data_IF_138098619609
#
_entry.id   IF_138098619609
#
_cell.length_a   1.000
_cell.length_b   1.000
_cell.length_c   1.000
_cell.angle_alpha   90.00
_cell.angle_beta   90.00
_cell.angle_gamma   90.00
#
_symmetry.space_group_name_H-M   'P 1'
#
loop_
_entity.id
_entity.type
_entity.pdbx_description
1 polymer ?
#
# COMPACT_ATOMS: atom_id res chain seq x y z
N UNK A 1 26.95 2.73 7.77
CA UNK A 1 25.41 2.81 7.64
C UNK A 1 25.35 2.34 5.62
N UNK A 2 24.78 1.62 5.06
CA UNK A 2 24.91 1.48 3.61
C UNK A 2 24.23 2.62 3.03
N UNK A 3 24.28 3.52 1.71
CA UNK A 3 23.60 4.29 1.77
C UNK A 3 22.43 4.22 1.11
N UNK A 4 20.81 4.70 1.69
CA UNK A 4 19.89 4.51 1.37
C UNK A 4 20.00 4.12 0.11
N UNK A 5 19.14 3.36 -0.87
CA UNK A 5 18.82 2.98 -2.16
C UNK A 5 17.36 4.23 -2.70
N UNK A 6 17.76 5.16 -3.31
CA UNK A 6 16.55 6.26 -3.89
C UNK A 6 15.84 5.97 -4.82
N UNK A 7 16.38 4.57 -5.51
CA UNK A 7 15.72 3.55 -6.85
C UNK A 7 14.96 2.23 -6.02
N UNK A 8 13.69 2.60 -6.99
CA UNK A 8 12.26 1.45 -6.38
C UNK A 8 12.73 0.27 -6.53
N UNK A 9 13.80 0.01 -7.80
CA UNK A 9 14.09 -1.12 -7.92
C UNK A 9 15.22 -1.43 -7.10
N UNK A 10 16.50 -0.46 -7.19
CA UNK A 10 17.42 -0.61 -5.95
C UNK A 10 16.70 -1.47 -4.73
N UNK A 11 15.79 -0.66 -4.00
CA UNK A 11 15.34 -1.54 -2.82
C UNK A 11 14.70 -2.82 -2.90
N UNK A 12 14.07 -2.78 -4.09
CA UNK A 12 13.77 -4.25 -4.25
C UNK A 12 14.63 -5.70 -4.02
N UNK A 13 15.71 -4.97 -5.06
CA UNK A 13 17.03 -6.22 -4.69
C UNK A 13 17.89 -6.52 -3.54
N UNK A 14 17.79 -4.93 -2.72
CA UNK A 14 17.97 -5.03 -1.21
C UNK A 14 16.87 -5.75 -0.66
N UNK A 15 15.62 -5.76 -0.50
CA UNK A 15 14.75 -7.07 0.24
C UNK A 15 14.60 -7.93 -0.37
N UNK A 16 14.77 -8.61 -1.69
CA UNK A 16 14.72 -9.97 -2.28
C UNK A 16 16.48 -10.44 -2.13
N UNK A 17 17.71 -9.67 -1.33
CA UNK A 17 18.65 -10.00 -1.23
C UNK A 17 18.82 -10.49 0.32
N UNK A 18 17.14 -10.25 1.06
CA UNK A 18 17.30 -10.30 2.89
C UNK A 18 16.72 -11.77 2.62
N UNK A 19 16.32 -12.31 1.89
CA UNK A 19 15.02 -13.56 2.06
C UNK A 19 16.11 -14.59 2.07
N UNK A 20 16.91 -14.85 2.52
CA UNK A 20 18.21 -15.99 2.65
C UNK A 20 17.86 -16.91 2.31
N UNK A 21 18.53 -17.79 1.26
CA UNK A 21 17.46 -19.28 0.87
C UNK A 21 16.68 -19.68 -0.53
N UNK A 22 15.52 -18.11 -0.28
CA UNK A 22 15.23 -18.33 -1.48
C UNK A 22 16.22 -18.14 -2.86
N UNK A 23 16.89 -17.51 -2.96
CA UNK A 23 17.63 -17.03 -4.22
C UNK A 23 17.65 -17.72 -5.80
N UNK A 24 17.42 -19.32 -5.41
CA UNK A 24 17.33 -19.90 -6.49
C UNK A 24 15.78 -20.12 -6.87
N UNK A 25 14.97 -19.75 -6.15
CA UNK A 25 13.49 -19.48 -6.48
C UNK A 25 13.02 -18.41 -7.19
N UNK A 26 14.06 -17.48 -7.68
CA UNK A 26 13.93 -15.95 -8.31
C UNK A 26 14.30 -16.75 -9.65
N UNK A 27 13.94 -17.36 -9.97
CA UNK A 27 14.30 -18.23 -11.58
C UNK A 27 12.82 -17.48 -12.20
N UNK A 28 13.26 -16.15 -12.85
CA UNK A 28 11.84 -15.02 -13.59
C UNK A 28 12.08 -13.96 -12.81
N UNK A 29 12.81 -13.32 -12.07
CA UNK A 29 13.19 -11.94 -11.24
C UNK A 29 12.44 -11.78 -10.31
N UNK A 30 11.96 -12.75 -9.52
CA UNK A 30 10.99 -12.58 -8.23
C UNK A 30 9.64 -12.57 -8.62
N UNK A 31 9.27 -12.99 -10.41
CA UNK A 31 7.93 -13.18 -10.06
C UNK A 31 7.06 -13.96 -9.06
N UNK A 32 5.84 -13.19 -8.75
CA UNK A 32 5.33 -14.24 -7.78
C UNK A 32 4.85 -13.73 -6.11
N UNK A 33 5.94 -12.80 -6.21
CA UNK A 33 6.11 -12.07 -4.18
C UNK A 33 5.27 -10.56 -4.87
N UNK A 34 4.42 -10.21 -3.89
CA UNK A 34 3.64 -9.20 -3.46
C UNK A 34 4.36 -7.81 -3.47
N UNK A 35 5.75 -8.01 -2.86
CA UNK A 35 6.99 -6.24 -3.62
C UNK A 35 7.03 -6.49 -5.36
N UNK A 36 7.12 -7.39 -5.65
CA UNK A 36 7.09 -7.30 -7.50
C UNK A 36 6.29 -6.76 -7.88
N UNK A 37 5.36 -6.85 -7.62
CA UNK A 37 3.67 -6.79 -8.49
C UNK A 37 3.70 -5.62 -8.31
N UNK A 38 3.28 -5.33 -6.58
CA UNK A 38 3.14 -3.86 -6.16
C UNK A 38 4.20 -2.68 -6.78
N UNK A 39 5.26 -2.78 -6.94
CA UNK A 39 6.78 -2.36 -7.43
C UNK A 39 6.35 -1.80 -9.08
N UNK A 40 6.45 -2.91 -9.49
CA UNK A 40 5.44 -2.74 -11.00
C UNK A 40 4.61 -1.88 -11.15
N UNK A 41 3.65 -1.94 -10.65
CA UNK A 41 2.32 -1.52 -11.18
C UNK A 41 2.43 -0.23 -10.59
N UNK A 42 2.69 -0.07 -9.00
CA UNK A 42 2.98 1.47 -8.41
C UNK A 42 3.68 2.38 -8.92
N UNK A 43 5.15 1.96 -9.64
CA UNK A 43 6.34 2.42 -10.15
C UNK A 43 5.42 3.24 -11.42
N UNK A 44 5.16 1.91 -12.38
CA UNK A 44 3.98 2.54 -13.88
C UNK A 44 3.03 3.69 -13.24
N UNK A 45 2.57 3.72 -12.43
CA UNK A 45 1.48 4.78 -11.95
C UNK A 45 2.10 6.05 -11.86
N UNK A 46 3.03 6.35 -11.19
CA UNK A 46 4.02 7.23 -10.55
C UNK A 46 4.30 8.00 -11.85
N UNK A 47 4.65 7.16 -13.02
CA UNK A 47 4.75 8.14 -14.11
C UNK A 47 3.73 8.41 -15.42
N UNK A 48 2.35 8.08 -14.19
CA UNK A 48 1.16 8.40 -15.36
C UNK A 48 0.36 9.70 -14.73
N UNK A 49 -0.40 10.65 -16.03
CA UNK A 49 -0.85 11.58 -15.18
C UNK A 49 -1.71 11.23 -13.82
N UNK A 50 -0.85 11.97 -12.62
CA UNK A 50 -1.59 11.53 -11.43
C UNK A 50 -2.86 11.53 -11.36
N UNK A 51 -4.00 13.14 -11.72
CA UNK A 51 -4.91 13.10 -11.56
C UNK A 51 -5.91 12.46 -12.11
N UNK A 52 -5.42 11.63 -13.35
CA UNK A 52 -6.13 10.86 -14.61
C UNK A 52 -6.08 9.62 -14.02
N UNK A 53 -4.75 9.02 -13.60
CA UNK A 53 -5.08 7.49 -12.98
C UNK A 53 -4.58 7.60 -11.54
N UNK A 54 -3.67 7.78 -10.92
CA UNK A 54 -3.81 7.79 -9.55
C UNK A 54 -5.12 8.23 -8.98
N UNK A 55 -5.45 9.76 -9.23
CA UNK A 55 -6.75 10.25 -8.35
C UNK A 55 -8.16 9.33 -9.13
N UNK A 56 -8.31 9.22 -10.11
CA UNK A 56 -9.15 7.90 -10.53
C UNK A 56 -9.39 6.97 -9.54
N UNK A 57 -8.12 6.50 -9.29
CA UNK A 57 -8.36 5.09 -8.39
C UNK A 57 -8.99 5.63 -7.00
N UNK A 58 -8.15 6.36 -6.24
CA UNK A 58 -8.88 6.74 -4.97
C UNK A 58 -10.21 7.59 -5.21
N UNK A 59 -11.02 8.06 -6.44
CA UNK A 59 -12.30 8.22 -7.05
C UNK A 59 -13.25 7.00 -6.59
N UNK A 60 -12.47 6.06 -6.99
CA UNK A 60 -13.52 4.67 -7.43
C UNK A 60 -13.00 3.60 -6.59
N UNK A 61 -12.48 4.03 -4.96
CA UNK A 61 -11.70 3.20 -3.96
C UNK A 61 -12.99 2.83 -3.26
N UNK A 62 -12.96 1.81 -2.29
CA UNK A 62 -13.91 1.74 -1.45
C UNK A 62 -13.83 1.79 0.43
N UNK A 63 -14.42 2.51 0.93
CA UNK A 63 -13.91 3.13 2.21
C UNK A 63 -15.20 4.44 2.15
N UNK A 64 -14.40 5.12 3.42
CA UNK A 64 -15.05 6.95 3.58
C UNK A 64 -15.24 7.56 2.54
N UNK A 65 -16.13 8.43 1.99
CA UNK A 65 -16.36 9.03 0.90
C UNK A 65 -15.68 10.68 1.14
N UNK A 66 -15.04 11.08 2.37
CA UNK A 66 -14.73 11.96 2.69
C UNK A 66 -13.32 12.00 2.45
N UNK A 67 -12.59 10.94 2.96
CA UNK A 67 -10.86 10.14 2.68
C UNK A 67 -11.14 9.91 1.56
N UNK A 68 -12.04 9.66 0.15
CA UNK A 68 -11.95 9.21 -0.85
C UNK A 68 -11.67 10.42 -1.44
N UNK A 69 -12.88 11.32 -1.19
CA UNK A 69 -13.11 12.83 -1.93
C UNK A 69 -11.91 13.79 -2.07
N UNK A 70 -11.04 13.79 -0.69
CA UNK A 70 -9.54 14.54 -0.15
C UNK A 70 -8.77 14.03 -1.04
N UNK A 71 -8.10 12.55 -0.73
CA UNK A 71 -7.52 11.98 -1.97
C UNK A 71 -7.30 12.07 -3.60
N UNK A 72 -8.74 11.81 -3.77
CA UNK A 72 -8.41 12.10 -4.99
C UNK A 72 -7.93 13.75 -5.62
N UNK A 73 -8.71 14.72 -4.87
CA UNK A 73 -8.32 15.92 -5.10
C UNK A 73 -6.72 16.54 -5.31
N UNK A 74 -6.11 15.38 -3.72
CA UNK A 74 -4.83 15.81 -3.56
C UNK A 74 -3.94 14.99 -4.37
N UNK A 75 -4.27 13.96 -5.42
CA UNK A 75 -3.48 12.72 -6.20
C UNK A 75 -2.09 13.49 -6.36
N UNK A 76 -1.67 14.88 -7.50
CA UNK A 76 -1.02 15.24 -7.60
C UNK A 76 0.32 15.48 -6.92
N UNK A 77 -0.53 15.76 -5.39
CA UNK A 77 0.33 16.64 -4.83
C UNK A 77 0.95 15.48 -3.77
N UNK A 78 0.86 14.01 -3.98
CA UNK A 78 1.28 13.10 -3.13
C UNK A 78 2.71 12.41 -3.82
N UNK A 79 3.40 12.33 -2.96
CA UNK A 79 5.09 11.62 -3.39
C UNK A 79 4.81 10.29 -2.85
N UNK A 80 5.46 9.08 -3.69
CA UNK A 80 5.26 7.80 -4.05
C UNK A 80 6.87 7.25 -3.41
N UNK A 81 6.69 6.46 -2.27
CA UNK A 81 7.59 5.70 -1.95
C UNK A 81 7.49 4.14 -2.06
N UNK A 82 7.89 3.62 -2.72
CA UNK A 82 7.85 2.21 -2.78
C UNK A 82 9.07 1.63 -2.24
N UNK A 83 8.55 0.57 -1.69
CA UNK A 83 9.49 -0.02 0.23
C UNK A 83 10.11 0.74 0.89
N UNK A 84 9.45 1.50 1.43
CA UNK A 84 10.29 2.71 2.25
C UNK A 84 11.35 1.99 3.41
N UNK A 85 11.29 0.84 3.43
CA UNK A 85 12.37 0.60 4.70
C UNK A 85 10.99 0.11 5.78
N UNK A 86 11.79 0.09 6.90
CA UNK A 86 11.41 0.17 8.34
C UNK A 86 11.44 1.30 9.23
N UNK A 87 9.52 1.37 9.31
CA UNK A 87 9.03 1.98 10.43
C UNK A 87 8.65 1.78 12.33
N UNK A 88 8.90 2.33 12.72
CA UNK A 88 9.09 1.38 14.32
C UNK A 88 7.57 2.05 15.27
N UNK A 89 6.96 1.36 15.92
CA UNK A 89 6.22 1.75 16.65
C UNK A 89 6.40 2.23 18.03
N UNK A 90 7.55 1.29 18.55
CA UNK A 90 8.04 1.89 19.29
C UNK A 90 9.20 3.47 19.25
N UNK A 91 9.74 4.52 19.79
CA UNK A 91 10.73 5.20 19.40
C UNK A 91 12.16 4.63 19.87
N UNK A 92 13.16 4.71 19.22
CA UNK A 92 14.41 4.62 19.51
C UNK A 92 15.03 3.20 20.00
N UNK A 93 14.00 1.93 18.93
CA UNK A 93 14.23 0.66 19.22
C UNK A 93 15.92 0.51 19.21
N UNK A 94 16.47 -0.39 20.01
CA UNK A 94 17.51 -1.42 19.85
C UNK A 94 17.90 -2.44 18.39
N UNK A 95 16.53 -2.90 18.12
CA UNK A 95 16.44 -4.15 17.40
C UNK A 95 14.97 -4.06 16.47
N UNK A 96 14.98 -4.79 15.64
CA UNK A 96 13.74 -4.76 14.95
C UNK A 96 12.41 -5.47 15.72
N UNK A 97 12.80 -6.49 16.23
CA UNK A 97 11.72 -6.77 17.07
C UNK A 97 11.22 -6.26 18.08
N UNK A 98 11.94 -5.46 19.11
CA UNK A 98 11.98 -4.60 20.18
C UNK A 98 11.20 -3.37 19.52
N UNK A 99 11.88 -2.90 18.48
CA UNK A 99 10.73 -1.61 17.75
C UNK A 99 9.29 -2.16 17.14
N UNK A 100 8.97 -3.36 16.90
CA UNK A 100 8.15 -4.10 16.64
C UNK A 100 7.97 -3.36 14.90
N UNK A 101 8.83 -3.59 14.34
CA UNK A 101 8.89 -3.12 12.86
C UNK A 101 7.74 -3.37 12.03
N UNK A 102 7.35 -2.16 10.98
CA UNK A 102 6.22 -2.20 10.19
C UNK A 102 6.89 -1.66 8.82
N UNK A 103 6.81 -2.54 7.90
CA UNK A 103 7.26 -2.27 6.35
C UNK A 103 6.18 -2.00 5.51
N UNK A 104 5.75 -1.36 5.44
CA UNK A 104 5.01 -0.56 4.20
C UNK A 104 4.91 -1.23 3.24
N UNK A 105 4.59 -1.93 2.21
CA UNK A 105 4.62 -2.20 0.56
C UNK A 105 4.94 -1.01 -0.10
N UNK A 106 4.18 0.73 0.20
CA UNK A 106 4.41 2.04 0.20
C UNK A 106 3.80 3.03 0.50
N UNK A 107 4.36 4.32 0.45
CA UNK A 107 4.04 5.27 1.37
C UNK A 107 3.56 6.15 0.26
N UNK A 108 2.24 6.96 0.42
CA UNK A 108 1.70 8.06 -0.47
C UNK A 108 2.03 9.34 0.45
N UNK A 109 2.53 10.33 0.45
CA UNK A 109 2.86 11.88 0.88
C UNK A 109 2.44 13.11 0.87
N UNK A 110 2.05 13.49 1.50
CA UNK A 110 2.24 15.62 0.92
C UNK A 110 2.21 16.11 2.01
N UNK A 111 2.13 17.21 1.90
CA UNK A 111 1.75 18.23 3.39
C UNK A 111 0.24 17.90 3.72
N UNK A 112 -0.84 17.21 3.57
CA UNK A 112 -1.68 17.09 3.92
C UNK A 112 -2.12 16.00 4.00
N UNK A 113 -1.26 15.06 3.42
CA UNK A 113 -2.01 13.43 4.25
C UNK A 113 -0.36 13.16 3.81
N UNK A 114 -0.61 11.33 5.05
CA UNK A 114 0.05 10.53 4.97
C UNK A 114 -0.91 9.38 4.89
N UNK A 115 -0.25 8.26 4.25
CA UNK A 115 -0.63 6.93 3.67
C UNK A 115 0.03 5.94 3.65
N UNK A 116 -0.47 5.12 4.43
CA UNK A 116 0.46 3.62 3.95
C UNK A 116 -0.83 2.86 3.31
N UNK A 117 0.59 2.52 2.06
CA UNK A 117 0.10 0.95 0.84
C UNK A 117 0.13 0.34 1.40
N UNK A 118 -0.78 -1.04 1.99
CA UNK A 118 -0.37 -2.33 1.75
C UNK A 118 -1.11 -3.06 0.45
N UNK A 119 -0.59 -3.72 0.04
CA UNK A 119 -0.97 -4.54 -1.06
C UNK A 119 -0.82 -6.13 -0.76
N UNK A 120 -1.72 -7.03 -1.52
CA UNK A 120 -1.74 -8.66 -1.34
C UNK A 120 -2.14 -8.78 -3.03
N UNK A 121 -1.03 -10.04 -3.24
CA UNK A 121 -1.73 -10.66 -4.62
C UNK A 121 -2.75 -10.78 -4.66
N UNK A 122 -3.38 -11.25 -5.99
CA UNK A 122 -4.44 -11.82 -6.22
C UNK A 122 -4.52 -13.67 -5.39
N UNK A 123 -5.61 -14.25 -5.66
CA UNK A 123 -6.37 -15.22 -5.03
C UNK A 123 -5.35 -16.40 -3.69
N UNK A 124 -4.03 -15.41 -3.54
CA UNK A 124 -3.60 -16.44 -2.24
C UNK A 124 -2.66 -15.24 -1.38
N UNK A 125 -3.46 -14.31 -0.90
CA UNK A 125 -3.05 -12.81 -0.63
C UNK A 125 -3.54 -13.13 1.41
N UNK A 126 -2.72 -12.97 1.63
CA UNK A 126 -3.10 -12.85 3.09
C UNK A 126 -1.96 -12.18 3.98
N UNK A 127 -2.85 -11.45 4.95
CA UNK A 127 -2.50 -10.06 5.83
C UNK A 127 -1.55 -11.57 7.73
N UNK A 128 -0.09 -10.81 7.65
CA UNK A 128 0.47 -11.41 9.14
C UNK A 128 -1.06 -11.12 10.20
N UNK A 129 -1.21 -11.67 11.33
CA UNK A 129 -2.36 -11.71 12.12
C UNK A 129 -2.27 -10.13 12.61
N UNK A 130 -1.54 -9.40 12.64
CA UNK A 130 -1.31 -8.32 13.70
C UNK A 130 -0.71 -7.31 12.59
N UNK A 131 -0.62 -7.35 11.16
CA UNK A 131 -0.27 -6.57 10.24
C UNK A 131 -1.01 -5.54 10.17
N UNK A 132 -2.00 -5.50 9.64
CA UNK A 132 -3.38 -4.01 9.64
C UNK A 132 -3.16 -3.11 11.20
N UNK A 133 -3.37 -3.67 12.06
CA UNK A 133 -3.27 -3.50 13.42
C UNK A 133 -2.01 -2.54 13.96
N UNK A 134 -1.24 -3.22 13.28
CA UNK A 134 0.32 -2.11 13.37
C UNK A 134 0.40 -1.25 12.67
N UNK A 135 -0.11 -1.29 11.12
CA UNK A 135 -0.28 -0.81 10.63
C UNK A 135 -0.85 1.00 10.31
N UNK A 136 -1.89 0.24 11.15
CA UNK A 136 -3.34 1.36 11.61
C UNK A 136 -2.44 1.98 12.90
N UNK A 137 -1.86 1.94 13.60
CA UNK A 137 -1.21 2.21 15.11
C UNK A 137 -0.30 3.27 14.80
N UNK A 138 0.66 2.24 13.75
CA UNK A 138 2.03 3.43 12.78
C UNK A 138 1.51 4.56 12.17
N UNK A 139 0.04 4.39 11.29
CA UNK A 139 -0.33 5.41 11.03
C UNK A 139 -0.52 6.55 11.40
N UNK A 140 -1.12 6.58 12.74
CA UNK A 140 -2.31 7.23 12.80
C UNK A 140 -1.59 7.87 14.33
N UNK A 141 -0.39 7.19 14.46
CA UNK A 141 0.76 7.64 15.64
C UNK A 141 1.72 9.33 14.39
N UNK A 142 1.91 8.95 13.60
CA UNK A 142 2.63 9.28 12.78
C UNK A 142 1.76 10.67 11.81
N UNK A 143 0.73 10.73 11.87
CA UNK A 143 -0.40 11.77 11.63
C UNK A 143 -0.49 12.95 11.98
N UNK A 144 0.09 13.41 13.10
CA UNK A 144 -0.04 14.46 13.72
C UNK A 144 -0.98 16.06 13.21
N UNK A 145 -0.20 16.03 11.91
CA UNK A 145 -0.55 17.28 11.02
C UNK A 145 -1.32 16.79 9.46
N UNK A 146 -1.32 15.35 9.50
CA UNK A 146 -1.86 15.08 8.16
C UNK A 146 -2.62 14.21 8.02
N UNK A 147 -3.80 14.17 7.66
CA UNK A 147 -4.32 13.02 7.19
C UNK A 147 -4.21 11.92 6.80
N UNK A 148 -4.56 11.34 7.94
CA UNK A 148 -3.99 9.48 7.83
C UNK A 148 -4.84 8.94 7.05
N UNK A 149 -4.28 7.41 5.78
CA UNK A 149 -5.25 7.03 5.13
C UNK A 149 -4.43 5.10 5.21
N UNK A 150 -4.86 4.31 5.30
CA UNK A 150 -4.50 2.80 5.15
C UNK A 150 -5.19 2.60 3.81
N UNK A 151 -4.42 2.74 3.11
CA UNK A 151 -4.97 2.02 1.66
C UNK A 151 -4.80 1.18 1.33
N UNK A 152 -5.69 -0.49 0.86
CA UNK A 152 -5.35 -1.97 0.83
C UNK A 152 -5.17 -1.74 -0.79
N UNK A 153 -4.73 -2.45 -1.33
CA UNK A 153 -4.63 -3.03 -2.74
C UNK A 153 -4.58 -4.47 -2.40
N UNK A 154 -5.76 -5.06 -3.04
CA UNK A 154 -6.44 -6.45 -2.62
C UNK A 154 -6.31 -7.29 -4.10
N UNK A 155 -6.02 -8.56 -3.87
CA UNK A 155 -6.31 -9.76 -4.75
C UNK A 155 -8.01 -9.81 -5.22
N UNK A 156 -8.82 -10.10 -3.86
CA UNK A 156 -10.18 -9.95 -4.11
C UNK A 156 -10.73 -8.94 -3.05
N UNK A 157 -12.24 -9.02 -3.55
CA UNK A 157 -12.97 -8.16 -2.13
C UNK A 157 -13.15 -8.49 -1.02
N UNK A 158 -13.05 -7.61 0.02
CA UNK A 158 -13.13 -8.29 1.40
C UNK A 158 -14.62 -9.20 1.54
N UNK A 159 -14.29 -10.58 2.47
CA UNK A 159 -13.34 -10.16 3.58
C UNK A 159 -11.67 -10.89 3.15
N UNK A 160 -10.67 -10.39 4.10
CA UNK A 160 -9.71 -10.46 3.88
C UNK A 160 -8.56 -11.75 4.46
N UNK A 161 -7.76 -12.04 4.49
CA UNK A 161 -7.66 -13.46 4.99
C UNK A 161 -6.33 -12.62 6.29
N UNK A 162 -6.30 -13.32 7.37
CA UNK A 162 -5.47 -13.45 7.95
C UNK A 162 -4.99 -14.61 8.77
N UNK A 163 -3.82 -14.98 8.56
CA UNK A 163 -2.62 -15.93 8.49
C UNK A 163 -3.14 -16.71 9.91
N UNK A 164 -3.53 -17.76 9.89
CA UNK A 164 -3.88 -18.97 10.95
C UNK A 164 -5.66 -18.19 11.94
N UNK A 165 -6.03 -17.28 11.11
CA UNK A 165 -7.00 -16.87 12.07
C UNK A 165 -8.14 -16.66 10.81
N UNK A 166 -8.19 -17.22 9.67
CA UNK A 166 -9.53 -17.08 8.81
C UNK A 166 -9.75 -15.68 8.56
N UNK A 167 -11.14 -15.62 7.58
CA UNK A 167 -11.26 -14.61 6.86
C UNK A 167 -12.21 -13.63 7.68
N UNK A 168 -12.31 -12.08 7.34
CA UNK A 168 -12.42 -11.39 8.33
C UNK A 168 -12.41 -10.22 7.56
N UNK A 169 -14.07 -8.66 7.45
CA UNK A 169 -14.23 -7.55 7.47
C UNK A 169 -12.64 -7.03 8.08
N UNK A 170 -12.37 -6.13 6.91
CA UNK A 170 -11.28 -5.23 6.86
C UNK A 170 -10.94 -4.41 8.88
N UNK A 171 -12.11 -4.14 8.96
CA UNK A 171 -12.13 -3.41 10.34
C UNK A 171 -12.20 -4.40 11.21
N UNK A 172 -12.67 -5.41 11.27
CA UNK A 172 -12.60 -6.41 12.53
C UNK A 172 -11.18 -7.12 12.71
N UNK A 173 -10.93 -7.33 11.38
CA UNK A 173 -9.46 -7.70 11.59
C UNK A 173 -8.40 -6.66 12.11
N UNK A 174 -8.58 -5.28 11.56
CA UNK A 174 -7.88 -4.62 12.76
C UNK A 174 -7.97 -4.49 13.99
N UNK A 175 -9.02 -4.39 14.22
CA UNK A 175 -10.34 -4.41 15.94
C UNK A 175 -9.67 -5.31 16.81
N UNK A 176 -9.46 -6.49 16.32
CA UNK A 176 -9.28 -8.25 17.40
C UNK A 176 -8.04 -7.49 17.69
N UNK A 177 -7.08 -7.22 16.92
CA UNK A 177 -5.25 -7.14 17.41
C UNK A 177 -5.00 -5.30 17.73
N UNK A 178 -5.93 -4.72 17.66
CA UNK A 178 -5.62 -3.37 18.22
C UNK A 178 -5.29 -3.07 19.52
N UNK A 179 -5.55 -3.51 20.28
CA UNK A 179 -4.95 -3.71 21.65
C UNK A 179 -3.67 -3.92 22.21
N UNK A 180 -3.35 -5.06 21.34
CA UNK A 180 -2.12 -5.52 21.43
C UNK A 180 -1.03 -4.51 20.70
N UNK A 181 -1.16 -4.15 19.04
CA UNK A 181 -0.78 -3.06 18.44
C UNK A 181 -0.70 -2.06 19.66
N UNK A 182 -1.73 -0.99 20.21
CA UNK A 182 -1.47 -0.18 20.73
C UNK A 182 -0.51 -0.29 22.23
N UNK A 183 -0.53 -1.09 22.96
CA UNK A 183 0.60 -1.51 23.78
C UNK A 183 2.02 -2.01 23.47
N UNK A 184 1.82 -2.86 22.34
CA UNK A 184 3.41 -2.52 21.71
C UNK A 184 4.37 -1.44 21.09
N UNK A 185 3.23 -0.69 20.53
CA UNK A 185 3.16 0.78 20.83
C UNK A 185 3.97 1.68 22.16
N UNK A 186 3.60 1.18 23.04
CA UNK A 186 3.87 2.04 24.24
C UNK A 186 3.00 3.23 24.37
N UNK A 187 3.89 4.56 24.02
CA UNK A 187 2.75 5.94 23.92
C UNK A 187 2.46 5.69 22.35
N UNK A 188 0.74 6.07 22.77
CA UNK A 188 -0.02 6.27 21.45
C UNK A 188 -1.71 7.38 22.07
N UNK A 189 -1.24 8.31 20.73
CA UNK A 189 -2.45 9.50 21.13
C UNK A 189 -3.73 9.47 21.66
N UNK A 190 -4.11 8.02 21.36
CA UNK A 190 -5.91 8.13 21.69
C UNK A 190 -6.03 7.06 22.70
N UNK A 191 -7.02 7.13 22.72
CA UNK A 191 -7.31 6.14 23.86
C UNK A 191 -8.30 4.91 23.44
N UNK A 192 -8.49 3.73 23.53
CA UNK A 192 -8.94 2.24 22.75
C UNK A 192 -10.27 2.82 22.34
N UNK A 193 -10.86 3.50 23.03
CA UNK A 193 -12.37 3.65 22.57
C UNK A 193 -12.92 4.70 20.57
N UNK A 194 -11.49 5.78 20.97
CA UNK A 194 -10.99 6.41 20.08
C UNK A 194 -10.21 6.08 19.18
N UNK A 195 -9.62 5.30 19.09
CA UNK A 195 -9.02 4.68 18.37
C UNK A 195 -9.77 3.57 17.41
N UNK A 196 -10.71 2.90 17.99
CA UNK A 196 -11.73 2.05 17.37
C UNK A 196 -12.74 3.12 16.40
N UNK A 197 -13.10 4.04 16.57
CA UNK A 197 -13.70 5.22 15.95
C UNK A 197 -13.00 5.73 15.10
N UNK A 198 -11.18 5.48 14.78
CA UNK A 198 -11.30 5.88 13.91
C UNK A 198 -10.54 5.24 12.62
N UNK A 199 -10.78 3.63 12.81
CA UNK A 199 -10.74 2.41 11.53
C UNK A 199 -11.58 3.07 10.29
N UNK A 200 -12.54 3.02 10.48
CA UNK A 200 -13.52 3.59 9.33
C UNK A 200 -13.13 4.37 8.37
N UNK A 201 -13.26 5.32 8.86
CA UNK A 201 -12.76 7.09 8.16
C UNK A 201 -11.09 7.24 7.59
N UNK A 202 -10.50 5.91 7.97
CA UNK A 202 -9.11 6.21 7.27
C UNK A 202 -8.82 4.51 6.42
N UNK A 203 -9.71 3.76 6.38
CA UNK A 203 -9.48 2.65 5.91
C UNK A 203 -10.00 2.92 4.39
N UNK A 204 -9.34 2.69 3.25
CA UNK A 204 -9.87 2.54 2.00
C UNK A 204 -9.30 1.68 1.44
N UNK A 205 -9.94 0.73 0.82
CA UNK A 205 -9.51 -0.50 -0.35
C UNK A 205 -9.96 -0.61 -2.05
N UNK A 206 -9.13 -1.18 -3.08
CA UNK A 206 -9.38 -1.68 -4.31
C UNK A 206 -9.10 -2.74 -4.06
N UNK A 207 -9.08 -3.16 -5.42
CA UNK A 207 -8.59 -4.20 -6.12
C UNK A 207 -7.75 -4.54 -7.17
N UNK A 208 -6.53 -5.21 -7.50
CA UNK A 208 -5.66 -5.10 -8.51
C UNK A 208 -6.60 -4.91 -9.85
N UNK A 209 -7.52 -5.73 -9.70
CA UNK A 209 -8.89 -5.87 -11.32
C UNK A 209 -9.23 -4.51 -11.35
N UNK A 210 -9.26 -3.86 -10.48
CA UNK A 210 -10.09 -2.57 -10.56
C UNK A 210 -9.23 -1.63 -10.50
N UNK A 211 -8.12 -1.25 -10.21
CA UNK A 211 -6.90 -0.72 -10.67
C UNK A 211 -6.44 -0.96 -12.43
N UNK A 212 -6.57 -2.41 -13.28
CA UNK A 212 -6.33 -2.42 -14.05
C UNK A 212 -7.47 -1.85 -15.32
N UNK A 213 -8.50 -2.64 -14.45
CA UNK A 213 -10.38 -1.41 -15.51
C UNK A 213 -9.95 -0.14 -15.38
N UNK A 214 -9.74 0.59 -14.33
CA UNK A 214 -9.12 1.82 -14.57
C UNK A 214 -7.96 2.82 -15.56
N UNK A 215 -6.96 1.86 -15.24
CA UNK A 215 -5.85 2.48 -16.16
C UNK A 215 -6.25 2.07 -17.79
N UNK A 216 -7.09 0.98 -17.95
CA UNK A 216 -7.64 0.83 -19.40
C UNK A 216 -8.68 1.71 -20.26
N UNK A 217 -9.70 2.38 -18.81
CA UNK A 217 -10.76 3.57 -19.07
C UNK A 217 -9.67 4.72 -19.50
N UNK A 218 -8.97 5.30 -18.48
CA UNK A 218 -8.60 6.25 -18.95
C UNK A 218 -7.40 6.11 -20.13
N UNK A 219 -6.81 4.87 -20.52
CA UNK A 219 -6.03 4.67 -21.93
C UNK A 219 -6.90 5.15 -23.11
N UNK A 220 -8.30 4.58 -22.96
CA UNK A 220 -9.42 4.89 -24.08
C UNK A 220 -9.67 6.33 -24.04
N UNK A 221 -9.79 7.38 -23.22
CA UNK A 221 -9.92 8.51 -23.02
C UNK A 221 -9.07 9.46 -23.51
N UNK A 222 -7.73 8.68 -23.38
CA UNK A 222 -6.29 10.00 -23.42
C UNK A 222 -6.39 9.96 -25.28
N UNK A 223 -6.98 8.51 -26.14
CA UNK A 223 -6.97 8.24 -27.28
C UNK A 223 -6.80 9.58 -28.41
N UNK A 224 -7.43 10.42 -27.91
CA UNK A 224 -7.55 12.14 -28.98
C UNK A 224 -6.68 12.98 -29.07
N UNK A 225 -5.04 13.31 -28.31
CA UNK A 225 -4.68 14.70 -27.95
C UNK A 225 -2.73 14.56 -27.56
N UNK A 226 -2.15 13.39 -27.72
CA UNK A 226 -0.72 13.78 -27.53
C UNK A 226 0.12 12.54 -28.24
N UNK A 227 1.55 13.11 -28.67
CA UNK A 227 2.60 12.96 -28.96
C UNK A 227 3.20 12.09 -27.88
N UNK A 228 2.76 11.73 -26.52
CA UNK A 228 3.08 11.04 -25.55
C UNK A 228 1.93 9.43 -25.14
N UNK A 229 0.98 9.43 -26.47
CA UNK A 229 -0.15 8.38 -26.13
C UNK A 229 0.63 7.00 -26.07
N UNK A 230 1.88 6.69 -26.96
CA UNK A 230 2.69 5.42 -27.22
C UNK A 230 3.48 5.10 -25.80
N UNK A 231 4.01 6.35 -24.99
CA UNK A 231 4.26 6.27 -23.78
C UNK A 231 3.30 5.71 -23.24
N UNK A 232 2.45 6.59 -23.11
CA UNK A 232 1.18 6.32 -22.09
C UNK A 232 0.65 4.59 -21.87
N UNK A 233 -0.02 4.21 -23.41
CA UNK A 233 0.11 2.91 -23.93
C UNK A 233 0.91 1.74 -23.34
N UNK A 234 2.18 2.35 -23.51
CA UNK A 234 3.32 1.11 -23.16
C UNK A 234 3.22 0.87 -21.29
N UNK A 235 3.08 2.24 -20.75
CA UNK A 235 2.68 1.63 -19.47
C UNK A 235 1.38 1.24 -18.64
N UNK A 236 0.55 1.90 -19.43
CA UNK A 236 -0.68 0.74 -18.70
C UNK A 236 -0.87 -0.62 -19.20
N UNK A 237 -0.57 -0.46 -20.69
CA UNK A 237 -0.24 -2.07 -20.91
C UNK A 237 0.75 -2.53 -20.07
N UNK A 238 2.13 -2.30 -19.48
CA UNK A 238 2.80 -2.63 -18.59
C UNK A 238 2.27 -3.12 -17.48
N UNK A 239 0.99 -2.17 -16.88
CA UNK A 239 0.39 -2.68 -15.44
C UNK A 239 -0.38 -3.45 -15.55
N UNK A 240 -1.32 -3.57 -16.63
CA UNK A 240 -2.40 -4.14 -17.40
C UNK A 240 -1.44 -6.10 -17.29
N UNK A 241 -0.10 -6.05 -18.09
CA UNK A 241 0.52 -7.37 -18.09
C UNK A 241 0.94 -7.92 -16.51
N UNK A 242 1.73 -6.89 -15.94
CA UNK A 242 1.71 -7.38 -14.35
C UNK A 242 0.81 -7.71 -14.05
N UNK A 243 -0.24 -7.03 -13.89
CA UNK A 243 -1.45 -7.56 -13.09
C UNK A 243 -1.84 -9.41 -13.54
N UNK A 244 -2.18 -9.22 -14.76
CA UNK A 244 -2.85 -10.72 -15.61
C UNK A 244 -1.83 -11.66 -15.62
N UNK A 245 -0.57 -11.40 -15.22
CA UNK A 245 0.50 -12.48 -15.09
C UNK A 245 -0.35 -13.05 -13.73
N UNK A 246 -0.48 -12.12 -12.52
CA UNK A 246 -0.43 -13.08 -11.18
C UNK A 246 -2.23 -13.36 -10.81
N UNK A 247 -2.43 -13.47 -11.75
CA UNK A 247 -4.45 -13.09 -11.61
C UNK A 247 -3.97 -14.64 -12.29
#
# INVERSE_FOLDING_TARGET
MRPENGSAIGRLVDELSWANNGMRDFGGGGFGYDNVLTTEVLQALDYLPRENYLGKIFCSAHGNELTKKSLCKDAEQLNLTILPGNYYLKPNPKTHEEGFAVQPDAILESNKHFIIVEAKRPKRGSFHIKQLARDFVLLTKNSSIKKPALFLILGEKPPIILNRAGKFPIEEAIQIYLKDAIKEAGEYPYYYEEALRKIEPIVLWTTWAEINTIAQEQLAHELQQSSMYNCIERLVNSISYSINTYI
#
